data_IF_163496864188
#
_entry.id   IF_163496864188
#
_cell.length_a   1.000
_cell.length_b   1.000
_cell.length_c   1.000
_cell.angle_alpha   90.00
_cell.angle_beta   90.00
_cell.angle_gamma   90.00
#
_symmetry.space_group_name_H-M   'P 1'
#
loop_
_entity.id
_entity.type
_entity.pdbx_description
1 polymer ?
#
# COMPACT_ATOMS: atom_id res chain seq x y z
N UNK A 1 -11.09 -90.44 -8.75
CA UNK A 1 -12.56 -89.65 -8.97
C UNK A 1 -12.96 -89.48 -7.84
N UNK A 2 -12.64 -88.20 -7.23
CA UNK A 2 -13.34 -87.19 -7.68
C UNK A 2 -12.54 -85.75 -8.04
N UNK A 3 -13.17 -84.51 -8.57
CA UNK A 3 -12.47 -83.43 -8.60
C UNK A 3 -13.23 -82.45 -7.87
N UNK A 4 -12.14 -81.93 -6.76
CA UNK A 4 -12.73 -80.08 -6.36
C UNK A 4 -11.40 -79.48 -6.02
N UNK A 5 -11.22 -77.90 -6.59
CA UNK A 5 -9.70 -77.28 -6.28
C UNK A 5 -9.49 -76.94 -4.93
N UNK A 6 -8.67 -77.06 -4.35
CA UNK A 6 -9.03 -75.95 -2.88
C UNK A 6 -8.90 -74.45 -3.54
N UNK A 7 -8.77 -73.76 -2.63
CA UNK A 7 -8.83 -72.33 -2.42
C UNK A 7 -7.11 -72.29 -2.30
N UNK A 8 -7.26 -71.21 -3.09
CA UNK A 8 -5.71 -70.52 -2.93
C UNK A 8 -5.72 -69.09 -2.68
N UNK A 9 -4.75 -68.62 -0.76
CA UNK A 9 -4.91 -67.24 -0.91
C UNK A 9 -2.65 -67.55 -0.61
N UNK A 10 -2.20 -66.80 -2.02
CA UNK A 10 -1.07 -66.63 -1.16
C UNK A 10 -0.69 -65.07 -0.55
N UNK A 11 -0.40 -65.30 0.61
CA UNK A 11 0.07 -64.03 1.04
C UNK A 11 1.46 -63.66 0.59
N UNK A 12 1.88 -62.88 -0.27
CA UNK A 12 2.94 -62.15 -0.71
C UNK A 12 3.22 -60.99 0.17
N UNK A 13 4.59 -60.13 1.06
CA UNK A 13 4.72 -59.31 0.87
C UNK A 13 5.42 -58.52 -0.28
N UNK A 14 4.57 -57.41 -0.81
CA UNK A 14 4.93 -56.51 -1.37
C UNK A 14 6.24 -55.62 -1.17
N UNK A 15 6.94 -55.45 -1.99
CA UNK A 15 8.41 -54.43 -1.45
C UNK A 15 7.71 -52.89 -1.38
N UNK A 16 8.21 -52.52 -0.09
CA UNK A 16 8.48 -51.18 0.28
C UNK A 16 9.13 -50.42 -0.03
N UNK A 17 8.35 -49.80 -1.51
CA UNK A 17 8.82 -48.80 -2.07
C UNK A 17 8.96 -47.34 -1.00
N UNK A 18 9.90 -47.26 -0.80
CA UNK A 18 10.79 -46.11 -0.18
C UNK A 18 9.83 -44.98 -1.48
N UNK A 19 9.18 -43.90 -1.41
CA UNK A 19 9.10 -42.91 -1.88
C UNK A 19 9.72 -41.99 -1.90
N UNK A 20 10.77 -40.93 -1.87
CA UNK A 20 11.35 -40.42 -0.92
C UNK A 20 10.33 -39.13 -1.21
N UNK A 21 9.38 -38.58 0.43
CA UNK A 21 9.10 -37.22 0.62
C UNK A 21 10.49 -36.49 0.38
N UNK A 22 10.55 -36.25 -0.60
CA UNK A 22 11.23 -34.70 -1.07
C UNK A 22 11.19 -34.50 -2.44
N UNK A 23 10.45 -33.43 -2.44
CA UNK A 23 10.18 -31.84 -3.43
C UNK A 23 8.71 -31.25 -3.56
N UNK A 24 8.90 -30.67 -2.26
CA UNK A 24 8.37 -29.49 -1.87
C UNK A 24 9.24 -28.20 -2.54
N UNK A 25 9.50 -28.31 -3.73
CA UNK A 25 10.02 -27.55 -4.56
C UNK A 25 8.78 -26.31 -4.94
N UNK A 26 8.83 -24.92 -4.27
CA UNK A 26 7.69 -24.26 -4.08
C UNK A 26 6.45 -23.91 -5.05
N UNK A 27 5.72 -24.22 -4.68
CA UNK A 27 4.28 -23.52 -5.20
C UNK A 27 5.04 -22.03 -4.54
N UNK A 28 5.68 -21.04 -5.24
CA UNK A 28 5.41 -19.93 -4.83
C UNK A 28 4.08 -19.54 -4.92
N UNK A 29 3.53 -19.01 -3.61
CA UNK A 29 2.11 -18.16 -3.98
C UNK A 29 1.94 -16.91 -4.39
N UNK A 30 1.34 -17.11 -5.03
CA UNK A 30 1.43 -15.91 -6.40
C UNK A 30 1.16 -14.90 -5.68
N UNK A 31 0.31 -14.49 -4.92
CA UNK A 31 0.88 -13.27 -4.06
C UNK A 31 1.49 -12.69 -3.17
N UNK A 32 2.11 -13.80 -2.38
CA UNK A 32 3.27 -13.43 -2.08
C UNK A 32 5.02 -14.10 -2.79
N UNK A 33 5.38 -13.70 -3.87
CA UNK A 33 6.29 -14.42 -4.36
C UNK A 33 7.38 -14.48 -3.35
N UNK A 34 7.47 -13.60 -2.70
CA UNK A 34 9.10 -13.26 -1.94
C UNK A 34 9.00 -14.45 -0.68
N UNK A 35 7.53 -15.15 -0.60
CA UNK A 35 7.48 -15.85 0.71
C UNK A 35 6.71 -15.05 1.81
N UNK A 36 5.51 -15.89 2.55
CA UNK A 36 5.51 -15.07 3.75
C UNK A 36 5.86 -14.92 4.80
N UNK A 37 6.94 -14.92 5.24
CA UNK A 37 8.33 -14.25 6.02
C UNK A 37 8.69 -13.19 5.78
N UNK A 38 8.71 -12.62 4.42
CA UNK A 38 9.57 -11.54 3.54
C UNK A 38 8.24 -10.45 3.90
N UNK A 39 7.45 -11.08 3.53
CA UNK A 39 6.25 -9.78 3.65
C UNK A 39 6.02 -9.53 5.23
N UNK A 40 5.92 -10.46 6.43
CA UNK A 40 5.76 -10.28 7.97
C UNK A 40 6.79 -9.64 7.76
N UNK A 41 8.28 -9.63 7.64
CA UNK A 41 9.46 -8.90 7.73
C UNK A 41 9.25 -7.52 7.27
N UNK A 42 8.41 -7.50 5.93
CA UNK A 42 8.35 -5.61 5.08
C UNK A 42 7.39 -5.57 5.94
N UNK A 43 6.11 -5.48 6.85
CA UNK A 43 4.99 -5.13 6.99
C UNK A 43 5.78 -4.68 8.93
N UNK A 44 6.40 -5.38 9.48
CA UNK A 44 7.44 -4.88 10.75
C UNK A 44 7.96 -3.34 10.06
N UNK A 45 9.11 -3.40 9.21
CA UNK A 45 9.99 -2.67 8.68
C UNK A 45 9.25 -0.95 8.24
N UNK A 46 8.34 -1.48 7.94
CA UNK A 46 7.43 -0.30 6.71
C UNK A 46 6.39 0.39 8.53
N UNK A 47 5.97 -0.38 9.48
CA UNK A 47 5.36 -0.20 10.71
C UNK A 47 6.14 0.47 11.42
N UNK A 48 7.74 0.24 11.64
CA UNK A 48 8.52 1.13 12.33
C UNK A 48 9.05 2.30 11.99
N UNK A 49 9.09 2.18 10.71
CA UNK A 49 9.86 3.13 10.08
C UNK A 49 8.83 4.93 10.01
N UNK A 50 7.40 4.39 9.86
CA UNK A 50 6.31 5.14 10.18
C UNK A 50 6.56 5.90 11.45
N UNK A 51 6.41 4.70 12.88
CA UNK A 51 6.44 5.20 14.16
C UNK A 51 7.90 6.05 14.36
N UNK A 52 8.90 5.74 13.80
CA UNK A 52 10.02 5.80 14.14
C UNK A 52 9.87 7.42 13.51
N UNK A 53 9.85 7.98 12.63
CA UNK A 53 9.44 9.31 11.77
C UNK A 53 8.38 10.13 12.46
N UNK A 54 7.59 9.62 13.18
CA UNK A 54 6.94 10.33 13.68
C UNK A 54 7.23 11.00 15.17
N UNK A 55 8.51 10.47 15.71
CA UNK A 55 9.63 11.01 16.71
C UNK A 55 10.22 11.81 16.35
N UNK A 56 10.63 12.48 14.96
CA UNK A 56 11.27 13.22 14.29
C UNK A 56 12.65 11.80 14.15
N UNK A 57 12.99 10.71 14.25
CA UNK A 57 14.33 9.88 13.75
C UNK A 57 14.79 10.32 12.41
N UNK A 58 16.04 10.34 12.95
CA UNK A 58 16.38 10.39 11.24
C UNK A 58 16.66 9.12 10.61
N UNK A 59 16.09 9.00 9.20
CA UNK A 59 15.43 7.66 8.59
C UNK A 59 16.50 6.72 8.39
N UNK A 60 17.98 7.15 8.34
CA UNK A 60 19.27 5.89 9.04
C UNK A 60 19.67 5.86 10.00
N UNK A 61 19.10 6.29 10.70
CA UNK A 61 19.11 5.67 12.64
C UNK A 61 18.39 4.65 12.14
N UNK A 62 17.08 4.90 11.82
CA UNK A 62 15.84 3.81 12.15
C UNK A 62 16.32 2.50 10.87
N UNK A 63 16.89 2.95 10.17
CA UNK A 63 17.12 1.49 9.31
C UNK A 63 18.72 0.99 9.39
N UNK A 64 18.83 1.69 10.41
CA UNK A 64 20.18 0.82 10.69
C UNK A 64 19.84 0.12 11.98
N UNK A 65 18.92 0.16 12.78
CA UNK A 65 17.89 -0.27 14.16
C UNK A 65 17.16 -1.31 13.67
N UNK A 66 16.78 -0.86 12.53
CA UNK A 66 15.09 -2.17 11.84
C UNK A 66 15.97 -3.10 11.21
N UNK A 67 17.79 -2.45 10.51
CA UNK A 67 18.60 -3.99 10.06
C UNK A 67 18.60 -5.15 11.45
N UNK A 68 19.23 -4.53 12.32
CA UNK A 68 19.47 -5.27 13.52
C UNK A 68 18.66 -6.41 14.32
N UNK A 69 17.34 -5.67 13.99
CA UNK A 69 15.86 -6.35 14.78
C UNK A 69 15.54 -6.92 13.86
N UNK A 70 15.25 -7.11 12.88
CA UNK A 70 14.82 -8.26 11.47
C UNK A 70 15.08 -9.83 11.63
N UNK A 71 14.55 -10.45 11.40
CA UNK A 71 14.86 -12.00 11.23
C UNK A 71 15.97 -12.19 10.03
N UNK A 72 16.80 -12.28 10.58
CA UNK A 72 18.54 -12.64 9.80
C UNK A 72 18.30 -13.97 8.80
N UNK A 73 17.49 -14.94 8.44
CA UNK A 73 16.95 -15.54 7.24
C UNK A 73 16.09 -14.78 6.11
N UNK A 74 15.81 -13.94 6.35
CA UNK A 74 15.09 -12.81 5.31
C UNK A 74 16.34 -12.06 4.35
N UNK A 75 15.61 -11.67 3.63
CA UNK A 75 16.42 -11.00 2.48
C UNK A 75 16.67 -9.55 2.53
N UNK A 76 15.47 -8.81 3.56
CA UNK A 76 15.40 -7.63 4.33
C UNK A 76 16.62 -6.76 4.66
N UNK A 77 17.31 -7.29 5.92
CA UNK A 77 18.69 -6.93 6.21
C UNK A 77 19.66 -6.23 5.36
N UNK A 78 19.79 -6.92 3.88
CA UNK A 78 21.01 -7.09 2.97
C UNK A 78 19.91 -5.86 1.89
N UNK A 79 18.83 -5.96 1.73
CA UNK A 79 17.99 -4.64 0.95
C UNK A 79 17.93 -3.18 1.68
N UNK A 80 17.90 -3.28 3.18
CA UNK A 80 17.95 -2.35 3.98
C UNK A 80 19.51 -1.76 3.93
N UNK A 81 20.48 -2.40 3.61
CA UNK A 81 22.43 -2.12 3.72
C UNK A 81 22.50 -1.60 2.25
N UNK A 82 21.39 -2.14 1.72
CA UNK A 82 21.30 -1.01 -0.16
C UNK A 82 20.64 0.33 0.41
N UNK A 83 19.13 0.25 0.37
CA UNK A 83 18.61 1.23 0.95
C UNK A 83 19.73 2.20 1.78
N UNK A 84 20.51 2.03 2.54
CA UNK A 84 20.93 3.05 3.76
C UNK A 84 22.26 3.61 2.67
N UNK A 85 23.12 2.34 2.00
CA UNK A 85 23.73 2.92 0.99
C UNK A 85 23.43 4.28 -0.18
N UNK A 86 22.31 3.72 -0.91
CA UNK A 86 21.33 5.05 -1.82
C UNK A 86 21.20 6.12 -1.58
N UNK A 87 20.38 5.85 0.19
CA UNK A 87 19.96 7.34 0.94
C UNK A 87 21.49 8.43 1.13
N UNK A 88 22.09 7.22 1.22
CA UNK A 88 23.39 8.58 1.91
C UNK A 88 23.71 8.78 0.41
N UNK A 89 23.75 8.75 -0.83
CA UNK A 89 24.00 9.19 -2.22
C UNK A 89 23.10 9.99 -2.51
N UNK A 90 22.04 9.67 -2.28
CA UNK A 90 20.43 10.21 -3.50
C UNK A 90 19.57 11.11 -2.69
N UNK A 91 19.40 10.75 -1.24
CA UNK A 91 18.27 11.41 -0.44
C UNK A 91 17.48 11.07 -0.50
N UNK A 92 17.00 10.10 -1.06
CA UNK A 92 15.70 9.67 -1.31
C UNK A 92 15.50 7.93 -1.37
N UNK A 93 14.71 7.32 -0.63
CA UNK A 93 14.48 5.88 -1.06
C UNK A 93 14.01 5.42 -1.92
N UNK A 94 12.62 6.12 -2.73
CA UNK A 94 11.85 5.79 -3.63
C UNK A 94 12.45 5.01 -5.38
N UNK A 95 13.74 5.97 -5.21
CA UNK A 95 14.92 5.37 -6.54
C UNK A 95 15.52 3.98 -5.75
N UNK A 96 16.21 4.06 -4.66
CA UNK A 96 16.72 2.88 -4.29
C UNK A 96 15.74 1.73 -4.01
N UNK A 97 14.29 1.62 -3.78
CA UNK A 97 13.55 1.12 -3.84
C UNK A 97 13.18 0.30 -5.45
N UNK A 98 13.41 1.59 -6.17
CA UNK A 98 12.84 1.06 -7.84
C UNK A 98 14.42 0.48 -8.36
N UNK A 99 15.91 0.54 -8.36
CA UNK A 99 16.45 -0.74 -7.90
C UNK A 99 16.83 -2.26 -7.34
N UNK A 100 15.75 -2.16 -6.54
CA UNK A 100 15.72 -3.37 -5.58
C UNK A 100 14.53 -3.87 -6.13
N UNK A 101 13.58 -3.87 -7.85
CA UNK A 101 12.77 -4.40 -8.12
C UNK A 101 12.33 -5.83 -7.70
N UNK A 102 13.11 -6.63 -7.56
CA UNK A 102 13.37 -7.86 -7.38
C UNK A 102 12.82 -8.37 -5.50
N UNK A 103 13.05 -7.20 -4.82
CA UNK A 103 12.44 -7.48 -3.51
C UNK A 103 11.29 -6.56 -3.01
N UNK A 104 11.36 -4.93 -3.63
CA UNK A 104 10.54 -4.48 -3.55
C UNK A 104 9.12 -4.04 -4.87
N UNK A 105 8.04 -4.18 -4.93
CA UNK A 105 7.02 -4.28 -6.09
C UNK A 105 7.25 -2.86 -6.36
N UNK A 106 6.87 -2.18 -8.12
CA UNK A 106 6.96 -1.75 -8.52
C UNK A 106 5.92 -0.45 -7.90
N UNK A 107 4.84 -1.13 -7.54
CA UNK A 107 3.94 -0.56 -6.54
C UNK A 107 4.53 0.45 -5.34
N UNK A 108 4.77 -0.79 -4.46
CA UNK A 108 5.55 -0.44 -3.03
C UNK A 108 7.04 1.01 -3.31
N UNK A 109 7.70 1.08 -4.23
CA UNK A 109 8.57 1.67 -4.73
C UNK A 109 7.74 3.16 -5.12
N UNK A 110 6.63 3.21 -6.19
CA UNK A 110 6.05 4.15 -6.65
C UNK A 110 5.58 4.68 -5.19
N UNK A 111 4.30 4.20 -4.34
CA UNK A 111 4.40 5.35 -3.13
C UNK A 111 4.95 5.80 -2.29
N UNK A 112 6.31 5.21 -1.73
CA UNK A 112 7.70 5.80 -1.46
C UNK A 112 7.72 7.44 -2.26
N UNK A 113 7.80 6.89 -3.59
CA UNK A 113 8.35 8.14 -4.43
C UNK A 113 7.53 9.20 -4.46
N UNK A 114 6.06 9.13 -4.49
CA UNK A 114 4.98 9.95 -4.38
C UNK A 114 4.98 10.34 -3.27
N UNK A 115 5.23 10.15 -2.10
CA UNK A 115 5.38 10.85 -0.82
C UNK A 115 6.45 11.46 -0.55
N UNK A 116 7.60 10.79 -1.08
CA UNK A 116 9.12 11.85 -1.10
C UNK A 116 8.66 13.42 -2.30
N UNK A 117 7.78 13.18 -2.72
CA UNK A 117 7.69 14.05 -3.71
C UNK A 117 7.24 15.14 -3.34
N UNK A 118 8.11 16.87 -2.82
CA UNK A 118 7.75 17.89 -2.50
C UNK A 118 6.64 18.22 -2.72
N UNK A 119 6.00 18.58 -4.07
CA UNK A 119 5.34 19.00 -4.97
C UNK A 119 3.60 18.43 -4.43
N UNK A 120 3.75 17.09 -4.35
CA UNK A 120 2.76 16.21 -3.72
C UNK A 120 1.96 16.57 -2.15
N UNK A 121 0.60 16.57 -2.07
CA UNK A 121 0.37 16.36 -0.58
C UNK A 121 0.00 15.00 -0.05
N UNK A 122 0.98 14.06 -0.63
CA UNK A 122 0.79 12.79 0.01
C UNK A 122 2.15 12.55 1.12
N UNK A 123 1.32 12.46 2.31
CA UNK A 123 2.36 12.28 3.77
C UNK A 123 2.65 11.00 3.57
N UNK A 124 4.20 10.91 3.23
CA UNK A 124 4.92 9.43 3.67
C UNK A 124 4.74 8.40 4.83
N UNK A 125 4.07 9.40 5.71
CA UNK A 125 3.33 8.47 6.66
C UNK A 125 2.28 7.41 6.41
N UNK A 126 1.47 7.83 5.46
CA UNK A 126 0.62 7.35 4.84
C UNK A 126 0.77 6.41 4.06
N UNK A 127 1.90 6.84 3.27
CA UNK A 127 2.65 5.88 2.00
C UNK A 127 3.31 4.41 3.25
N UNK A 128 3.94 5.15 4.19
CA UNK A 128 4.56 3.79 4.75
C UNK A 128 3.26 2.74 5.68
N UNK A 129 2.07 3.29 5.90
CA UNK A 129 1.19 2.58 6.41
C UNK A 129 0.27 1.61 5.49
N UNK A 130 -0.07 2.14 4.05
CA UNK A 130 -0.46 1.71 2.95
C UNK A 130 0.25 0.26 3.01
N UNK A 131 1.52 0.50 2.60
CA UNK A 131 2.71 -0.23 2.61
C UNK A 131 2.74 -1.31 3.55
N UNK A 132 2.71 -1.41 4.67
CA UNK A 132 2.27 -1.73 5.84
C UNK A 132 1.02 -2.93 5.36
N UNK A 133 0.15 -2.99 5.11
CA UNK A 133 -0.97 -3.17 5.44
C UNK A 133 -1.21 -3.84 4.30
N UNK A 134 -0.56 -3.67 2.82
CA UNK A 134 -0.25 -4.23 1.79
C UNK A 134 0.60 -5.35 2.24
N UNK A 135 1.93 -5.49 2.77
CA UNK A 135 2.56 -6.48 3.55
C UNK A 135 2.26 -7.13 4.07
N UNK A 136 1.02 -6.84 4.92
CA UNK A 136 0.59 -7.93 6.38
C UNK A 136 -0.60 -8.40 5.54
N UNK A 137 -1.46 -8.10 4.06
CA UNK A 137 -2.32 -8.83 3.58
C UNK A 137 -1.72 -9.59 2.91
N UNK A 138 -0.26 -9.33 2.11
CA UNK A 138 0.22 -10.49 1.25
C UNK A 138 0.87 -11.70 2.37
N UNK A 139 0.83 -11.70 3.34
CA UNK A 139 1.59 -12.23 4.39
C UNK A 139 0.02 -12.96 4.92
N UNK A 140 -0.88 -13.18 4.38
CA UNK A 140 -2.31 -13.50 5.29
C UNK A 140 -2.70 -13.45 6.34
N UNK A 141 -2.42 -11.63 6.67
CA UNK A 141 -2.63 -11.30 8.46
C UNK A 141 -3.35 -10.17 7.77
N UNK A 142 -4.12 -9.91 8.69
CA UNK A 142 -5.49 -9.17 8.91
C UNK A 142 -4.49 -7.99 9.89
N UNK A 143 -4.07 -6.12 9.54
CA UNK A 143 -4.30 -5.45 10.33
C UNK A 143 -5.35 -5.01 10.98
N UNK A 144 -6.59 -5.68 10.85
CA UNK A 144 -7.70 -4.80 11.26
C UNK A 144 -8.02 -6.38 11.99
N UNK A 145 -8.19 -6.29 13.66
CA UNK A 145 -8.80 -7.72 14.06
C UNK A 145 -10.38 -8.43 14.24
N UNK A 146 -10.47 -7.69 12.65
CA UNK A 146 -11.90 -7.99 12.44
C UNK A 146 -12.31 -8.93 11.09
N UNK A 147 -13.33 -9.97 11.68
CA UNK A 147 -13.90 -10.94 10.15
C UNK A 147 -12.37 -12.00 9.89
N UNK A 148 -12.65 -13.18 10.12
CA UNK A 148 -12.00 -14.71 9.72
C UNK A 148 -11.33 -14.22 8.42
N UNK A 149 -9.74 -14.19 9.00
CA UNK A 149 -8.81 -13.87 8.07
C UNK A 149 -8.73 -15.04 6.58
N UNK A 150 -9.74 -14.55 5.11
CA UNK A 150 -9.51 -15.02 4.39
C UNK A 150 -8.42 -14.90 3.75
N UNK A 151 -7.76 -16.12 3.13
CA UNK A 151 -6.89 -15.88 2.26
C UNK A 151 -7.11 -14.74 1.28
N UNK A 152 -5.42 -14.33 1.28
CA UNK A 152 -5.33 -13.01 0.16
C UNK A 152 -5.41 -13.76 -0.89
N UNK A 153 -6.30 -12.46 -2.09
CA UNK A 153 -6.75 -12.68 -3.21
C UNK A 153 -5.63 -12.26 -4.48
N UNK A 154 -6.02 -12.14 -5.59
CA UNK A 154 -5.32 -10.85 -6.82
C UNK A 154 -6.29 -10.00 -6.55
N UNK A 155 -8.06 -10.03 -6.44
CA UNK A 155 -8.76 -9.53 -6.28
C UNK A 155 -8.67 -8.27 -5.32
N UNK A 156 -8.44 -8.58 -4.14
CA UNK A 156 -8.52 -8.03 -3.10
C UNK A 156 -7.18 -7.49 -3.45
N UNK A 157 -6.13 -7.38 -3.46
CA UNK A 157 -5.02 -6.80 -3.47
C UNK A 157 -4.69 -5.85 -4.35
N UNK A 158 -5.67 -6.05 -5.41
CA UNK A 158 -5.40 -5.15 -6.96
C UNK A 158 -6.71 -4.08 -6.10
N UNK A 159 -7.64 -4.24 -5.98
CA UNK A 159 -8.24 -3.15 -5.13
C UNK A 159 -7.97 -2.36 -3.81
N UNK A 160 -7.00 -3.30 -3.32
CA UNK A 160 -6.26 -2.22 -2.44
C UNK A 160 -5.57 -1.06 -2.97
N UNK A 161 -4.76 -1.67 -3.67
CA UNK A 161 -3.31 -0.48 -4.45
C UNK A 161 -4.68 0.28 -5.34
N UNK A 162 -5.67 -0.17 -5.87
CA UNK A 162 -6.58 0.61 -6.53
C UNK A 162 -7.45 1.99 -5.58
N UNK A 163 -7.66 1.42 -4.96
CA UNK A 163 -8.29 2.37 -3.87
C UNK A 163 -7.29 3.17 -3.06
N UNK A 164 -6.43 2.99 -2.54
CA UNK A 164 -5.02 3.66 -2.13
C UNK A 164 -4.54 4.86 -2.81
N UNK A 165 -4.25 4.46 -4.27
CA UNK A 165 -4.12 5.17 -5.68
C UNK A 165 -5.53 6.48 -5.37
N UNK A 166 -6.80 5.82 -5.78
CA UNK A 166 -7.84 6.66 -5.67
C UNK A 166 -7.94 7.80 -4.40
N UNK A 167 -7.98 7.23 -3.21
CA UNK A 167 -8.43 8.00 -1.72
C UNK A 167 -7.09 9.15 -1.85
N UNK A 168 -6.03 8.55 -2.11
CA UNK A 168 -4.96 9.47 -1.75
C UNK A 168 -4.28 10.55 -3.01
N UNK A 169 -5.25 10.46 -3.99
CA UNK A 169 -4.72 11.47 -5.29
C UNK A 169 -4.05 10.76 -5.68
N UNK A 170 -3.21 9.84 -5.62
CA UNK A 170 -1.91 9.80 -6.71
C UNK A 170 -2.17 9.65 -7.93
N UNK A 171 -1.45 9.76 -9.28
CA UNK A 171 -1.48 9.59 -10.21
C UNK A 171 -1.22 8.37 -11.20
N UNK A 172 -3.17 8.57 -11.80
CA UNK A 172 -3.06 6.94 -12.21
C UNK A 172 -2.54 6.34 -13.07
N UNK A 173 -1.80 7.20 -13.98
CA UNK A 173 -1.07 6.77 -15.29
C UNK A 173 -0.04 6.40 -14.80
N UNK A 174 1.23 6.41 -13.77
CA UNK A 174 2.04 5.99 -13.48
C UNK A 174 1.16 5.00 -11.98
N UNK A 175 0.36 5.14 -11.17
CA UNK A 175 0.24 4.42 -10.64
C UNK A 175 -0.41 2.94 -10.92
N UNK A 176 -1.13 3.08 -11.53
CA UNK A 176 -1.65 1.70 -12.11
C UNK A 176 -0.68 1.20 -13.22
N UNK A 177 0.11 1.79 -14.21
CA UNK A 177 1.58 1.28 -14.89
C UNK A 177 2.60 0.65 -13.16
N UNK A 178 2.60 1.07 -12.12
CA UNK A 178 3.60 0.12 -11.19
C UNK A 178 2.50 -0.56 -10.45
N UNK A 179 1.68 -0.83 -10.23
CA UNK A 179 0.46 -2.08 -10.56
C UNK A 179 0.58 -2.65 -11.47
N UNK A 180 0.84 -2.70 -12.67
CA UNK A 180 0.61 -3.51 -13.50
C UNK A 180 2.13 -4.07 -13.38
N UNK A 181 3.13 -3.77 -12.93
CA UNK A 181 4.31 -3.84 -12.52
C UNK A 181 4.87 -5.46 -11.62
N UNK A 182 3.58 -5.63 -10.64
CA UNK A 182 4.00 -6.38 -9.45
C UNK A 182 4.06 -8.12 -10.12
N UNK A 183 4.80 -8.37 -9.93
CA UNK A 183 4.69 -10.03 -10.06
C UNK A 183 3.70 -11.23 -9.34
N UNK A 184 2.79 -10.47 -8.65
CA UNK A 184 1.40 -11.18 -8.19
C UNK A 184 0.06 -11.44 -9.29
N UNK A 185 0.30 -10.41 -10.59
CA UNK A 185 -0.54 -10.48 -11.57
C UNK A 185 0.03 -11.37 -12.54
N UNK A 186 -0.75 -11.90 -13.06
CA UNK A 186 -0.37 -12.95 -14.63
C UNK A 186 -1.20 -11.90 -15.70
N UNK A 187 -0.45 -12.06 -16.63
CA UNK A 187 -0.40 -11.69 -17.95
C UNK A 187 -1.89 -11.18 -17.85
N UNK A 188 -3.43 -11.79 -18.04
CA UNK A 188 -4.38 -11.40 -18.41
C UNK A 188 -4.71 -10.53 -17.17
N UNK A 189 -4.13 -10.23 -15.80
CA UNK A 189 -4.42 -9.09 -14.90
C UNK A 189 -3.26 -7.80 -15.47
N UNK A 190 -2.52 -8.09 -15.77
CA UNK A 190 -1.45 -7.06 -16.39
C UNK A 190 -1.91 -6.46 -17.57
N UNK A 191 -2.36 -7.13 -18.28
CA UNK A 191 -3.04 -6.53 -19.67
C UNK A 191 -4.29 -5.71 -19.29
N UNK A 192 -4.68 -6.57 -18.65
CA UNK A 192 -6.77 -5.96 -18.51
C UNK A 192 -6.17 -4.26 -17.41
N UNK A 193 -5.02 -4.73 -16.66
CA UNK A 193 -4.81 -3.35 -15.61
C UNK A 193 -4.21 -2.22 -16.93
N UNK A 194 -3.36 -1.99 -17.88
CA UNK A 194 -3.38 -1.55 -18.91
C UNK A 194 -3.90 -0.97 -19.49
N UNK A 195 -5.15 -1.58 -19.99
CA UNK A 195 -6.66 -1.49 -20.43
C UNK A 195 -7.07 -0.27 -19.43
N UNK A 196 -7.06 -0.75 -18.44
CA UNK A 196 -7.67 0.29 -17.25
C UNK A 196 -7.39 1.91 -17.19
N UNK A 197 -6.12 1.61 -16.93
CA UNK A 197 -4.66 2.53 -16.90
C UNK A 197 -5.57 4.04 -18.17
N UNK A 198 -5.99 3.16 -19.74
CA UNK A 198 -6.49 4.01 -20.28
C UNK A 198 -7.76 4.73 -19.97
N UNK A 199 -8.50 3.71 -19.23
CA UNK A 199 -10.34 4.40 -19.19
C UNK A 199 -10.34 4.60 -17.85
N UNK A 200 -9.74 5.30 -16.79
CA UNK A 200 -9.90 5.57 -15.66
C UNK A 200 -10.43 7.15 -15.70
N UNK A 201 -11.38 7.21 -14.90
CA UNK A 201 -11.87 8.82 -14.95
C UNK A 201 -13.21 8.70 -16.38
N UNK A 202 -13.03 8.01 -17.08
CA UNK A 202 -14.24 7.56 -18.24
C UNK A 202 -15.14 6.56 -17.86
N UNK A 203 -15.02 5.69 -17.18
CA UNK A 203 -15.89 4.51 -17.27
C UNK A 203 -16.12 4.48 -15.00
N UNK A 204 -16.95 3.81 -14.82
CA UNK A 204 -17.57 3.90 -13.56
C UNK A 204 -16.49 2.26 -13.23
N UNK A 205 -16.02 2.14 -11.81
CA UNK A 205 -15.10 1.42 -11.36
C UNK A 205 -16.47 0.38 -11.17
N UNK A 206 -17.54 0.23 -10.49
CA UNK A 206 -18.30 -0.82 -10.98
C UNK A 206 -19.20 -1.36 -12.22
N UNK A 207 -18.51 -0.95 -13.16
CA UNK A 207 -18.94 -1.01 -14.77
C UNK A 207 -17.76 -2.35 -15.16
N UNK A 208 -16.28 -1.67 -14.53
CA UNK A 208 -15.02 -2.61 -14.84
C UNK A 208 -15.03 -3.12 -14.69
N UNK A 209 -15.57 -3.88 -12.67
CA UNK A 209 -15.54 -4.83 -12.09
C UNK A 209 -16.81 -5.92 -12.42
N UNK A 210 -18.04 -5.37 -12.90
CA UNK A 210 -18.75 -5.84 -13.65
C UNK A 210 -18.49 -6.63 -15.16
N UNK A 211 -18.13 -5.89 -16.23
CA UNK A 211 -17.59 -6.82 -17.30
C UNK A 211 -16.66 -8.10 -16.64
N UNK A 212 -15.94 -7.51 -15.87
CA UNK A 212 -14.64 -8.80 -16.32
C UNK A 212 -15.31 -9.89 -14.82
N UNK A 213 -16.73 -10.27 -14.57
CA UNK A 213 -16.80 -10.63 -13.70
C UNK A 213 -17.42 -11.78 -13.96
N UNK A 214 -17.47 -13.09 -13.36
CA UNK A 214 -18.35 -14.34 -13.90
C UNK A 214 -19.27 -14.05 -13.82
N UNK A 215 -20.25 -13.23 -12.88
CA UNK A 215 -21.56 -12.82 -12.80
C UNK A 215 -21.86 -12.63 -14.58
N UNK A 216 -21.00 -11.74 -14.65
CA UNK A 216 -21.34 -11.17 -16.19
C UNK A 216 -21.67 -12.23 -16.81
N UNK A 217 -20.43 -12.89 -17.12
CA UNK A 217 -20.42 -14.27 -18.07
C UNK A 217 -21.95 -15.10 -17.70
N UNK A 218 -22.25 -15.55 -16.72
CA UNK A 218 -23.33 -16.02 -16.43
C UNK A 218 -24.57 -15.66 -16.80
N UNK A 219 -24.78 -14.36 -16.56
CA UNK A 219 -25.85 -13.83 -17.12
C UNK A 219 -25.76 -13.57 -18.46
N UNK A 220 -24.77 -13.23 -19.61
CA UNK A 220 -24.91 -13.25 -20.94
C UNK A 220 -24.78 -14.36 -21.17
N UNK A 221 -25.72 -15.45 -21.58
CA UNK A 221 -25.41 -16.67 -21.74
C UNK A 221 -25.36 -16.98 -23.47
N UNK A 222 -25.11 -15.67 -24.51
CA UNK A 222 -23.98 -15.76 -25.62
C UNK A 222 -22.18 -14.90 -25.25
N UNK A 223 -21.97 -15.08 -24.32
CA UNK A 223 -20.92 -14.23 -24.02
C UNK A 223 -19.18 -15.27 -24.69
N UNK A 224 -19.81 -15.12 -26.48
CA UNK A 224 -18.44 -15.54 -27.07
C UNK A 224 -17.22 -16.13 -26.42
N UNK A 225 -16.91 -17.42 -26.85
CA UNK A 225 -15.98 -18.17 -26.84
C UNK A 225 -14.65 -17.88 -27.06
N UNK A 226 -14.26 -16.51 -26.82
CA UNK A 226 -13.47 -15.36 -27.29
C UNK A 226 -12.92 -14.47 -26.18
N UNK A 227 -14.35 -14.69 -25.40
CA UNK A 227 -14.40 -13.40 -24.16
C UNK A 227 -12.64 -13.87 -23.48
N UNK A 228 -12.12 -12.47 -23.04
CA UNK A 228 -10.85 -12.85 -21.99
C UNK A 228 -11.24 -13.57 -20.67
N UNK A 229 -10.73 -14.42 -20.03
CA UNK A 229 -10.63 -15.18 -18.96
C UNK A 229 -11.57 -13.83 -17.89
N UNK A 230 -12.22 -14.42 -16.61
CA UNK A 230 -13.00 -13.22 -15.80
C UNK A 230 -11.83 -13.33 -14.56
N UNK A 231 -11.76 -11.87 -14.28
CA UNK A 231 -10.59 -11.53 -13.14
C UNK A 231 -11.60 -11.16 -11.87
N UNK A 232 -12.99 -11.21 -12.00
CA UNK A 232 -13.51 -11.05 -10.89
C UNK A 232 -14.08 -12.54 -10.43
N UNK A 233 -14.70 -13.28 -9.28
CA UNK A 233 -15.81 -13.98 -9.04
C UNK A 233 -17.33 -13.20 -8.88
N UNK A 234 -18.30 -14.26 -8.99
CA UNK A 234 -19.30 -14.08 -8.66
C UNK A 234 -19.79 -13.02 -8.14
N UNK A 235 -19.62 -13.23 -6.61
CA UNK A 235 -19.83 -12.25 -5.62
C UNK A 235 -19.64 -10.69 -5.51
N UNK A 236 -18.17 -10.52 -6.33
CA UNK A 236 -17.49 -8.98 -6.57
C UNK A 236 -18.58 -8.86 -8.14
N UNK A 237 -19.01 -9.68 -9.00
CA UNK A 237 -19.84 -9.11 -10.10
C UNK A 237 -21.41 -8.36 -9.65
N UNK A 238 -21.83 -9.42 -8.89
CA UNK A 238 -22.95 -9.16 -7.96
C UNK A 238 -22.72 -7.84 -7.30
N UNK A 239 -21.61 -7.11 -6.15
CA UNK A 239 -21.68 -6.17 -5.65
C UNK A 239 -21.71 -5.34 -6.50
N UNK A 240 -20.77 -5.35 -7.83
CA UNK A 240 -20.42 -4.61 -8.91
C UNK A 240 -21.51 -3.73 -9.20
N UNK A 241 -22.64 -4.92 -9.84
CA UNK A 241 -23.76 -4.57 -10.05
C UNK A 241 -24.71 -3.52 -9.57
N UNK A 242 -24.80 -4.13 -8.28
CA UNK A 242 -25.66 -3.14 -6.59
C UNK A 242 -25.10 -1.56 -6.56
N UNK A 243 -23.85 -1.68 -6.93
CA UNK A 243 -23.23 -0.13 -6.59
C UNK A 243 -23.03 0.55 -8.27
N UNK A 244 -23.52 0.10 -8.97
CA UNK A 244 -23.41 1.18 -10.44
C UNK A 244 -24.03 2.33 -9.96
N UNK A 245 -22.82 3.56 -10.93
CA UNK A 245 -23.45 4.33 -10.61
C UNK A 245 -23.97 5.80 -9.01
N UNK A 246 -23.58 4.84 -8.03
CA UNK A 246 -23.39 4.84 -6.93
C UNK A 246 -22.04 5.92 -6.87
N UNK A 247 -21.64 6.35 -5.40
CA UNK A 247 -20.79 6.73 -4.80
C UNK A 247 -19.75 5.21 -4.82
N UNK A 248 -18.82 5.50 -5.77
CA UNK A 248 -17.28 4.42 -5.71
C UNK A 248 -17.20 3.97 -4.25
N UNK A 249 -17.05 4.75 -3.37
CA UNK A 249 -16.84 4.32 -2.06
C UNK A 249 -17.90 3.19 -1.02
N UNK A 250 -19.13 3.04 -1.55
CA UNK A 250 -19.94 1.96 -1.30
C UNK A 250 -19.53 0.97 -1.99
N UNK A 251 -19.01 0.65 -2.89
CA UNK A 251 -18.50 -0.11 -3.77
C UNK A 251 -17.09 -0.88 -2.90
N UNK A 252 -15.88 -0.02 -2.77
CA UNK A 252 -15.37 -0.46 -1.94
C UNK A 252 -15.54 -1.15 -0.51
N UNK A 253 -16.35 -0.69 0.62
CA UNK A 253 -16.79 -0.72 1.92
C UNK A 253 -17.51 -2.12 1.47
N UNK A 254 -18.28 -2.75 0.49
CA UNK A 254 -18.88 -3.68 0.12
C UNK A 254 -18.17 -4.49 -0.24
N UNK A 255 -16.80 -4.71 -0.86
CA UNK A 255 -15.58 -5.23 -1.25
C UNK A 255 -14.88 -5.45 -0.56
N UNK A 256 -14.41 -4.34 0.41
CA UNK A 256 -13.64 -4.62 1.97
C UNK A 256 -14.24 -5.94 2.58
N UNK A 257 -15.41 -5.79 2.85
CA UNK A 257 -16.02 -7.19 3.85
C UNK A 257 -16.33 -8.30 3.36
N UNK A 258 -15.72 -8.54 2.01
CA UNK A 258 -16.11 -9.72 1.30
C UNK A 258 -14.75 -10.43 0.89
N UNK A 259 -14.02 -9.69 0.49
CA UNK A 259 -12.52 -9.92 -0.09
C UNK A 259 -11.36 -10.23 1.24
N UNK A 260 -11.98 -9.27 2.29
CA UNK A 260 -10.98 -9.15 3.58
C UNK A 260 -9.62 -8.33 2.85
N UNK A 261 -9.87 -7.79 1.98
CA UNK A 261 -8.39 -6.57 2.20
C UNK A 261 -8.34 -5.28 2.90
N UNK A 262 -7.37 -4.99 3.13
CA UNK A 262 -7.17 -3.91 4.80
C UNK A 262 -7.88 -2.77 3.93
N UNK A 263 -8.23 -1.82 5.21
CA UNK A 263 -8.80 -0.37 4.73
C UNK A 263 -7.60 0.14 4.46
N UNK A 264 -7.91 1.44 3.11
CA UNK A 264 -6.45 2.38 3.11
C UNK A 264 -6.92 3.57 3.91
N UNK A 265 -5.23 3.72 4.64
CA UNK A 265 -5.52 5.00 5.19
C UNK A 265 -5.67 5.99 4.71
N UNK A 266 -5.97 7.05 5.70
CA UNK A 266 -6.58 8.59 4.90
C UNK A 266 -5.39 9.73 4.99
N UNK A 267 -5.18 10.07 4.32
CA UNK A 267 -4.89 11.40 4.80
C UNK A 267 -5.58 12.81 5.57
N UNK A 268 -5.15 12.61 6.89
CA UNK A 268 -5.50 13.09 7.84
C UNK A 268 -6.03 14.55 7.47
N UNK A 269 -6.98 15.65 7.06
CA UNK A 269 -6.96 16.59 7.27
C UNK A 269 -6.09 17.44 7.98
N UNK A 270 -5.12 18.35 8.24
CA UNK A 270 -4.50 19.14 8.59
C UNK A 270 -5.83 19.67 10.01
N UNK A 271 -6.08 19.38 11.41
CA UNK A 271 -7.09 19.92 12.22
C UNK A 271 -7.17 21.62 12.18
N UNK A 272 -7.96 22.07 11.70
CA UNK A 272 -8.37 23.59 11.82
C UNK A 272 -8.18 23.97 13.03
N UNK A 273 -8.40 23.67 14.07
CA UNK A 273 -8.21 23.62 15.35
C UNK A 273 -6.99 24.09 16.05
N UNK A 274 -5.76 22.61 15.72
CA UNK A 274 -4.29 23.03 15.49
C UNK A 274 -3.64 24.03 15.08
N UNK A 275 -4.22 24.22 13.82
CA UNK A 275 -4.14 25.42 13.33
C UNK A 275 -4.36 26.93 13.95
N UNK A 276 -5.70 26.98 14.73
CA UNK A 276 -5.78 27.93 15.71
C UNK A 276 -4.86 28.49 16.14
N UNK A 277 -4.26 27.89 17.00
CA UNK A 277 -2.75 27.52 18.18
C UNK A 277 -1.92 28.38 17.81
N UNK A 278 -1.44 28.56 16.79
CA UNK A 278 -0.21 29.03 16.15
C UNK A 278 -0.87 30.72 15.58
N UNK A 279 -1.71 30.74 15.15
CA UNK A 279 -2.74 31.96 14.89
C UNK A 279 -2.88 32.97 16.16
N UNK A 280 -3.12 32.29 16.96
CA UNK A 280 -3.72 32.54 18.31
C UNK A 280 -2.15 33.52 18.66
N UNK A 281 -1.44 32.59 19.08
CA UNK A 281 0.22 32.86 19.46
C UNK A 281 0.32 34.13 18.77
N UNK A 282 0.75 34.27 17.14
CA UNK A 282 0.79 35.99 16.35
C UNK A 282 0.14 36.80 16.79
N UNK A 283 -1.43 36.68 17.31
CA UNK A 283 -2.02 37.82 17.57
C UNK A 283 -2.01 38.10 18.74
N UNK A 284 -1.49 37.39 19.85
CA UNK A 284 -1.27 37.63 20.91
C UNK A 284 0.24 38.82 21.06
N UNK A 285 1.51 37.83 20.11
CA UNK A 285 2.37 38.63 19.97
C UNK A 285 2.04 40.22 19.43
N UNK A 286 1.30 40.32 18.22
CA UNK A 286 0.58 41.45 17.60
C UNK A 286 0.16 42.18 19.17
N UNK A 287 -0.69 41.54 19.77
CA UNK A 287 -1.31 42.68 20.79
C UNK A 287 -0.56 43.08 21.84
N UNK A 288 0.71 42.57 22.01
CA UNK A 288 1.68 42.24 23.39
C UNK A 288 2.11 43.47 22.23
N UNK A 289 2.69 43.54 21.29
CA UNK A 289 3.60 44.84 20.87
C UNK A 289 2.77 46.18 20.40
N UNK A 290 1.15 45.67 20.50
CA UNK A 290 0.55 46.92 20.33
C UNK A 290 0.46 47.79 22.07
N UNK A 291 0.08 46.65 22.96
CA UNK A 291 -0.30 47.41 24.39
C UNK A 291 1.37 48.12 24.79
N UNK A 292 2.77 47.64 24.68
CA UNK A 292 4.10 48.49 25.14
C UNK A 292 3.66 49.50 24.38
N UNK A 293 3.50 49.77 23.34
CA UNK A 293 3.78 50.74 22.27
C UNK A 293 2.56 52.00 23.14
N UNK A 294 1.68 51.68 23.93
CA UNK A 294 0.22 52.62 23.76
C UNK A 294 1.34 52.87 25.88
N UNK A 295 1.68 51.65 26.50
CA UNK A 295 1.90 51.83 27.19
C UNK A 295 3.06 53.02 27.62
N UNK A 296 4.59 52.76 26.00
CA UNK A 296 5.49 54.13 25.96
C UNK A 296 4.79 55.23 25.26
N UNK A 297 3.47 55.73 24.83
CA UNK A 297 2.78 56.91 24.45
C UNK A 297 2.16 57.20 26.20
N UNK A 298 1.60 56.37 26.50
CA UNK A 298 1.28 56.89 28.08
C UNK A 298 1.92 57.53 28.98
N UNK A 299 3.09 56.79 28.68
CA UNK A 299 4.21 57.63 30.07
C UNK A 299 5.13 58.87 29.49
N UNK A 300 4.79 59.29 28.68
CA UNK A 300 5.35 60.63 27.79
C UNK A 300 5.94 60.79 26.71
N UNK A 301 5.80 60.07 25.89
CA UNK A 301 5.93 59.85 23.86
C UNK A 301 6.59 59.04 23.81
N UNK A 302 6.72 58.39 22.98
CA UNK A 302 6.65 57.48 21.50
C UNK A 302 8.84 58.08 21.13
N UNK A 303 9.51 57.54 21.37
CA UNK A 303 10.70 57.46 20.95
C UNK A 303 10.78 57.37 19.46
N UNK A 304 10.41 57.99 18.31
CA UNK A 304 10.10 57.65 16.75
C UNK A 304 11.59 57.50 16.20
N UNK A 305 12.65 57.78 17.07
CA UNK A 305 13.88 57.40 17.02
C UNK A 305 14.36 56.29 16.70
N UNK A 306 14.06 55.42 17.31
CA UNK A 306 13.85 54.11 16.63
C UNK A 306 13.29 52.85 15.69
N UNK A 307 12.53 53.69 14.91
CA UNK A 307 11.75 52.92 13.93
C UNK A 307 11.93 53.74 12.40
N UNK A 308 12.92 54.66 12.36
CA UNK A 308 13.18 55.59 11.11
C UNK A 308 14.91 54.48 11.22
N UNK A 309 14.45 54.18 9.74
CA UNK A 309 16.13 53.84 9.32
C UNK A 309 16.64 55.03 8.50
N UNK A 310 18.03 55.37 8.86
CA UNK A 310 18.83 56.64 8.45
C UNK A 310 18.50 55.86 6.43
N UNK A 311 18.44 57.08 6.04
CA UNK A 311 18.62 57.04 4.57
C UNK A 311 19.35 56.69 4.21
N UNK A 312 20.29 56.21 3.20
CA UNK A 312 21.50 56.10 2.83
C UNK A 312 21.57 57.61 2.36
N UNK A 313 22.57 58.17 2.90
CA UNK A 313 23.66 59.56 2.47
C UNK A 313 23.02 60.74 3.41
N UNK A 314 22.92 60.89 4.51
CA UNK A 314 23.40 62.05 5.53
C UNK A 314 24.65 62.27 6.27
N UNK A 315 25.85 62.28 6.13
CA UNK A 315 26.31 63.40 7.73
C UNK A 315 25.60 63.90 7.88
#
# INVERSE_FOLDING_TARGET
>A
MPNVPPFTLPFSPTPASMTPQDSSAGMADPIAPLGVEEYVEQAHFFGVLGERLRQNSPVQEVLSSVREETLATTKLPMAIDFLLAELRHAGVMGAAMTKLAHYFTPYQAYVVSEAENERGRFDLRIGLEILRREALYRAGRSSDGGAAALAPSREGLFLYQFESVCRNRLGYDTGLAAIAGDPSYDDAWRKWIMDLRRQVGMVDVADLVYVHSEFYRMRSRDADDGAAPPLFGEREGRIALANRRKDPMLLFASLHRQLGYPETPRTELPDEEEALLPQLARRCEQLEKRIKLLEEEQRGGVDLSKFYEKPPGAE
#
